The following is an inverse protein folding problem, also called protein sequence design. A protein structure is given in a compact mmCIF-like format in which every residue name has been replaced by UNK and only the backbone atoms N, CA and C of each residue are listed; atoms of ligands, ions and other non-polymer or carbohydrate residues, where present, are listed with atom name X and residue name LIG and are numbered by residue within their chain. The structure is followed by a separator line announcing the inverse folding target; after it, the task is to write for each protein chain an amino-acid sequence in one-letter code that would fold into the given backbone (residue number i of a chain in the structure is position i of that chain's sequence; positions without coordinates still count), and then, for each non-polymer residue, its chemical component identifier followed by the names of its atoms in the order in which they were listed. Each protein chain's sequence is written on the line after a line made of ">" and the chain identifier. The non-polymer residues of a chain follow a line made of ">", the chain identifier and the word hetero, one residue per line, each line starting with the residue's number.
data_IF_409680449897
#
_entry.id   IF_409680449897
#
_cell.length_a   1.000
_cell.length_b   1.000
_cell.length_c   1.000
_cell.angle_alpha   90.00
_cell.angle_beta   90.00
_cell.angle_gamma   90.00
#
_symmetry.space_group_name_H-M   'P 1'
#
loop_
_entity.id
_entity.type
_entity.pdbx_description
1 polymer ?
#
# COMPACT_ATOMS: atom_id res chain seq x y z
N UNK A 1 21.92 -6.98 22.94
CA UNK A 1 20.63 -7.61 22.40
C UNK A 1 20.51 -6.76 21.04
N UNK A 2 20.42 -6.35 19.76
CA UNK A 2 19.81 -5.89 18.76
C UNK A 2 18.57 -5.98 18.61
N UNK A 3 17.64 -5.02 18.84
CA UNK A 3 16.04 -5.13 18.30
C UNK A 3 15.58 -5.43 16.65
N UNK A 4 14.80 -6.43 16.48
CA UNK A 4 14.68 -7.01 15.42
C UNK A 4 13.82 -5.45 14.42
N UNK A 5 14.30 -5.58 13.20
CA UNK A 5 14.13 -4.12 12.02
C UNK A 5 13.96 -4.67 10.85
N UNK A 6 12.51 -3.78 10.84
CA UNK A 6 12.52 -3.53 8.79
C UNK A 6 13.04 -2.97 8.38
N UNK A 7 13.75 -2.70 7.46
CA UNK A 7 13.81 -1.36 6.68
C UNK A 7 12.86 -1.30 5.34
N UNK A 8 12.41 -0.16 5.86
CA UNK A 8 10.92 0.36 4.42
C UNK A 8 12.05 1.19 3.40
N UNK A 9 12.18 0.35 2.62
CA UNK A 9 12.86 1.25 0.78
C UNK A 9 11.62 1.93 -0.33
N UNK A 10 12.44 3.48 -0.15
CA UNK A 10 11.54 3.77 -1.09
C UNK A 10 11.89 4.90 -2.08
N UNK A 11 11.71 4.14 -3.02
CA UNK A 11 12.41 5.25 -4.43
C UNK A 11 11.50 5.49 -4.74
N UNK A 12 11.84 7.17 -5.40
CA UNK A 12 10.78 7.89 -6.17
C UNK A 12 10.05 7.03 -7.34
N UNK A 13 8.57 7.30 -7.08
CA UNK A 13 7.95 6.32 -7.83
C UNK A 13 7.92 7.30 -9.62
N UNK A 14 8.46 6.00 -10.55
CA UNK A 14 8.04 6.62 -11.89
C UNK A 14 6.22 6.37 -11.88
N UNK A 15 5.44 7.53 -12.00
CA UNK A 15 4.37 7.75 -12.20
C UNK A 15 4.20 7.37 -13.64
N UNK A 16 3.54 6.10 -14.04
CA UNK A 16 2.99 5.49 -15.17
C UNK A 16 2.07 6.46 -15.80
N UNK A 17 2.48 7.53 -16.19
CA UNK A 17 1.84 8.56 -17.15
C UNK A 17 1.23 8.11 -18.55
N UNK A 18 0.46 7.60 -18.34
CA UNK A 18 0.07 6.92 -19.22
C UNK A 18 -1.05 8.38 -20.25
N UNK A 19 -0.10 8.46 -21.65
CA UNK A 19 -0.82 9.97 -22.31
C UNK A 19 -2.32 9.76 -22.66
N UNK A 20 -3.13 10.32 -22.25
CA UNK A 20 -4.71 10.60 -22.27
C UNK A 20 -4.58 9.92 -23.89
N UNK A 21 -5.91 8.78 -24.14
CA UNK A 21 -6.57 8.71 -25.38
C UNK A 21 -7.31 9.88 -26.24
N UNK A 22 -7.11 10.04 -27.17
CA UNK A 22 -7.97 11.38 -27.65
C UNK A 22 -9.32 11.70 -27.57
N UNK A 23 -9.13 12.85 -26.79
CA UNK A 23 -10.89 13.03 -26.51
C UNK A 23 -11.91 12.61 -27.06
N UNK A 24 -11.90 12.14 -28.36
CA UNK A 24 -12.91 12.24 -29.35
C UNK A 24 -13.21 10.64 -29.66
N UNK A 25 -12.47 9.47 -28.43
CA UNK A 25 -12.61 8.10 -28.57
C UNK A 25 -13.84 7.89 -27.72
N UNK A 26 -15.03 7.63 -28.09
CA UNK A 26 -16.24 7.10 -27.36
C UNK A 26 -15.56 6.60 -26.34
N UNK A 27 -16.71 5.48 -25.61
CA UNK A 27 -16.31 4.28 -24.28
C UNK A 27 -17.10 3.35 -25.02
N UNK A 28 -17.88 3.25 -26.57
CA UNK A 28 -18.23 2.07 -27.20
C UNK A 28 -16.74 1.72 -28.10
N UNK A 29 -16.18 2.51 -28.99
CA UNK A 29 -14.42 2.41 -29.05
C UNK A 29 -13.64 1.66 -28.54
N UNK A 30 -13.62 2.34 -27.29
CA UNK A 30 -12.98 1.50 -26.08
C UNK A 30 -12.79 0.32 -25.86
N UNK A 31 -14.36 0.15 -25.65
CA UNK A 31 -15.01 -1.14 -25.51
C UNK A 31 -14.50 -2.57 -26.46
N UNK A 32 -15.10 -2.09 -27.50
CA UNK A 32 -14.79 -2.43 -28.87
C UNK A 32 -13.65 -3.25 -29.05
N UNK A 33 -11.95 -2.75 -28.57
CA UNK A 33 -11.16 -2.67 -28.67
C UNK A 33 -10.44 -3.34 -27.23
N UNK A 34 -11.25 -3.47 -26.30
CA UNK A 34 -11.03 -4.32 -25.35
C UNK A 34 -11.53 -6.13 -25.26
N UNK A 35 -13.02 -5.54 -25.70
CA UNK A 35 -13.55 -7.27 -26.25
C UNK A 35 -13.12 -7.79 -27.54
N UNK A 36 -11.90 -7.13 -28.70
CA UNK A 36 -11.28 -8.07 -29.58
C UNK A 36 -10.25 -8.82 -29.27
N UNK A 37 -10.62 -10.43 -29.13
CA UNK A 37 -10.01 -11.37 -28.88
C UNK A 37 -8.71 -11.70 -29.34
N UNK A 38 -8.68 -10.76 -30.69
CA UNK A 38 -7.46 -11.40 -31.46
C UNK A 38 -6.54 -10.16 -31.23
N UNK A 39 -6.48 -9.07 -30.73
CA UNK A 39 -5.32 -7.73 -29.78
C UNK A 39 -5.12 -8.80 -28.96
N UNK A 40 -3.85 -8.57 -28.52
CA UNK A 40 -3.00 -8.96 -27.44
C UNK A 40 -3.18 -8.01 -26.33
N UNK A 41 -3.31 -8.72 -24.77
CA UNK A 41 -3.50 -7.58 -24.07
C UNK A 41 -3.18 -6.62 -23.83
N UNK A 42 -1.58 -6.97 -23.72
CA UNK A 42 -1.09 -5.26 -24.00
C UNK A 42 -1.55 -4.18 -24.46
N UNK A 43 -1.78 -4.76 -25.68
CA UNK A 43 -2.45 -3.42 -26.39
C UNK A 43 -3.81 -3.38 -25.92
N UNK A 44 -4.76 -3.82 -25.09
CA UNK A 44 -5.78 -3.43 -24.76
C UNK A 44 -5.80 -2.47 -23.34
N UNK A 45 -4.81 -2.66 -22.62
CA UNK A 45 -4.22 -2.37 -21.36
C UNK A 45 -4.46 -0.77 -21.11
N UNK A 46 -4.18 0.09 -22.89
CA UNK A 46 -4.30 2.12 -22.37
C UNK A 46 -6.11 2.13 -22.82
N UNK A 47 -6.80 1.40 -23.30
CA UNK A 47 -7.95 1.62 -23.57
C UNK A 47 -8.80 0.84 -22.36
N UNK A 48 -8.18 -0.13 -21.65
CA UNK A 48 -8.59 -0.52 -19.91
C UNK A 48 -8.31 1.08 -18.78
N UNK A 49 -7.83 1.32 -19.05
CA UNK A 49 -7.02 2.78 -18.18
C UNK A 49 -7.52 3.62 -18.62
N UNK A 50 -8.15 4.04 -19.64
CA UNK A 50 -8.75 5.44 -20.09
C UNK A 50 -10.16 5.21 -20.06
N UNK A 51 -10.47 3.89 -19.23
CA UNK A 51 -12.24 3.67 -18.99
C UNK A 51 -11.90 3.61 -17.42
N UNK A 52 -10.59 3.38 -16.84
CA UNK A 52 -10.78 3.15 -15.54
C UNK A 52 -10.77 5.07 -14.65
N UNK A 53 -9.90 5.94 -15.86
CA UNK A 53 -9.94 6.78 -15.56
C UNK A 53 -11.13 7.89 -15.81
N UNK A 54 -12.02 7.42 -17.27
CA UNK A 54 -13.37 7.47 -17.08
C UNK A 54 -14.49 7.34 -16.15
N UNK A 55 -13.92 5.98 -15.45
CA UNK A 55 -14.97 5.39 -13.94
C UNK A 55 -16.05 5.01 -14.62
N UNK A 56 -15.75 4.36 -16.19
CA UNK A 56 -16.63 3.56 -16.43
C UNK A 56 -17.19 2.58 -15.78
N UNK A 57 -18.94 2.10 -15.90
CA UNK A 57 -19.19 1.24 -14.97
C UNK A 57 -19.35 -0.26 -15.37
N UNK A 58 -18.95 -0.44 -16.41
CA UNK A 58 -19.09 -2.09 -16.85
C UNK A 58 -17.57 -2.52 -16.49
N UNK A 59 -16.55 -1.45 -16.05
CA UNK A 59 -15.26 -1.93 -15.67
C UNK A 59 -14.99 -2.73 -14.98
N UNK A 60 -16.00 -2.70 -13.59
CA UNK A 60 -16.01 -3.32 -12.76
C UNK A 60 -16.39 -5.11 -12.75
N UNK A 61 -17.38 -5.10 -13.75
CA UNK A 61 -18.16 -6.40 -13.96
C UNK A 61 -16.69 -6.71 -14.98
N UNK A 62 -16.33 -5.99 -15.63
CA UNK A 62 -14.78 -6.89 -16.66
C UNK A 62 -13.89 -7.24 -15.64
N UNK A 63 -13.38 -6.27 -15.06
CA UNK A 63 -12.29 -7.01 -13.66
C UNK A 63 -12.37 -8.30 -13.11
N UNK A 64 -13.88 -8.48 -12.84
CA UNK A 64 -14.33 -9.77 -11.87
C UNK A 64 -14.28 -10.98 -13.16
N UNK A 65 -14.37 -10.63 -14.73
CA UNK A 65 -14.22 -11.75 -15.70
C UNK A 65 -12.70 -11.85 -15.73
N UNK A 66 -11.72 -11.15 -15.81
CA UNK A 66 -10.32 -11.11 -15.70
C UNK A 66 -9.69 -11.70 -14.36
N UNK A 67 -10.48 -11.46 -13.30
CA UNK A 67 -9.83 -11.90 -12.10
C UNK A 67 -10.35 -13.92 -12.12
N UNK A 68 -11.37 -13.64 -12.58
CA UNK A 68 -11.63 -15.01 -12.65
C UNK A 68 -10.85 -16.36 -13.99
N UNK A 69 -10.21 -15.50 -14.87
CA UNK A 69 -9.37 -16.17 -15.63
C UNK A 69 -8.27 -17.06 -15.30
N UNK A 70 -8.07 -18.16 -16.18
CA UNK A 70 -7.16 -19.33 -15.50
C UNK A 70 -5.54 -18.49 -16.48
N UNK A 71 -5.88 -17.74 -16.80
CA UNK A 71 -4.96 -16.70 -17.45
C UNK A 71 -4.07 -16.04 -16.72
N UNK A 72 -2.65 -15.97 -15.84
CA UNK A 72 -1.87 -14.78 -15.19
C UNK A 72 -1.82 -13.50 -15.92
N UNK A 73 -1.67 -13.66 -16.76
CA UNK A 73 -1.59 -12.24 -17.49
C UNK A 73 -2.83 -11.28 -17.03
N UNK A 74 -4.21 -12.12 -17.60
CA UNK A 74 -5.42 -11.29 -17.42
C UNK A 74 -5.76 -10.99 -15.96
N UNK A 75 -5.72 -12.44 -15.39
CA UNK A 75 -5.39 -12.09 -13.55
C UNK A 75 -4.43 -10.62 -13.50
N UNK A 76 -3.20 -10.81 -13.59
CA UNK A 76 -2.52 -9.39 -13.11
C UNK A 76 -3.08 -7.98 -13.92
N UNK A 77 -4.03 -8.05 -15.28
CA UNK A 77 -4.36 -7.16 -15.84
C UNK A 77 -5.26 -6.59 -14.86
N UNK A 78 -6.84 -7.64 -14.35
CA UNK A 78 -7.91 -7.35 -13.81
C UNK A 78 -7.33 -6.51 -12.18
N UNK A 79 -6.12 -6.82 -11.42
CA UNK A 79 -5.60 -6.16 -10.47
C UNK A 79 -4.89 -4.94 -10.76
N UNK A 80 -4.32 -4.66 -11.85
CA UNK A 80 -3.80 -3.46 -12.64
C UNK A 80 -4.34 -2.36 -12.93
N UNK A 81 -6.29 -3.01 -13.41
CA UNK A 81 -7.11 -1.71 -13.31
C UNK A 81 -7.89 -1.42 -12.17
N UNK A 82 -7.93 -2.46 -11.11
CA UNK A 82 -9.03 -2.23 -10.07
C UNK A 82 -7.59 -1.13 -9.29
N UNK A 83 -6.42 -0.85 -9.12
CA UNK A 83 -5.47 -0.04 -8.78
C UNK A 83 -5.94 1.38 -9.68
N UNK A 84 -5.84 0.95 -10.78
CA UNK A 84 -6.25 2.44 -11.96
C UNK A 84 -7.49 3.22 -11.44
N UNK A 85 -8.44 2.14 -10.98
CA UNK A 85 -9.60 2.78 -10.84
C UNK A 85 -9.69 3.61 -9.38
N UNK A 86 -9.23 2.66 -8.34
CA UNK A 86 -8.54 3.85 -7.01
C UNK A 86 -9.97 4.07 -6.44
N UNK A 87 -11.17 3.22 -6.34
CA UNK A 87 -12.30 3.33 -6.14
C UNK A 87 -12.19 2.87 -4.45
N UNK A 88 -13.01 2.71 -3.42
CA UNK A 88 -13.41 2.06 -2.17
C UNK A 88 -14.02 0.73 -2.82
N UNK A 89 -14.37 0.60 -3.59
CA UNK A 89 -15.14 -0.95 -4.18
C UNK A 89 -13.81 -1.49 -4.97
N UNK A 90 -13.10 -1.36 -5.18
CA UNK A 90 -11.87 -1.61 -6.20
C UNK A 90 -10.81 -1.94 -4.61
N UNK A 91 -10.85 -1.47 -3.66
CA UNK A 91 -9.78 -1.67 -2.51
C UNK A 91 -10.59 -3.59 -1.70
N UNK A 92 -12.09 -3.07 -1.57
CA UNK A 92 -12.79 -4.63 -1.07
C UNK A 92 -12.71 -5.92 -2.05
N UNK A 93 -12.55 -5.89 -3.30
CA UNK A 93 -12.36 -6.55 -4.66
C UNK A 93 -10.94 -7.04 -4.26
N UNK A 94 -9.99 -5.89 -4.10
CA UNK A 94 -8.55 -6.82 -3.86
C UNK A 94 -8.17 -7.12 -2.43
N UNK A 95 -8.83 -7.08 -1.98
CA UNK A 95 -9.07 -7.76 -0.39
C UNK A 95 -9.45 -9.41 -0.46
N UNK A 96 -10.74 -9.03 -1.16
CA UNK A 96 -11.29 -10.31 -1.51
C UNK A 96 -10.00 -11.51 -2.37
N UNK A 97 -9.33 -10.77 -3.03
CA UNK A 97 -8.44 -11.53 -4.71
C UNK A 97 -7.26 -11.62 -3.24
N UNK A 98 -6.72 -11.19 -2.59
CA UNK A 98 -5.88 -11.66 -1.94
C UNK A 98 -6.24 -12.52 -0.39
N UNK A 99 -7.03 -12.57 0.14
CA UNK A 99 -7.86 -13.81 0.68
C UNK A 99 -8.08 -15.10 -0.01
N UNK A 100 -7.88 -14.95 -1.35
CA UNK A 100 -8.02 -16.16 -2.27
C UNK A 100 -6.47 -16.52 -2.69
N UNK A 101 -5.77 -15.89 -2.88
CA UNK A 101 -4.40 -15.74 -3.51
C UNK A 101 -3.53 -16.74 -2.80
N UNK A 102 -2.48 -17.41 -3.18
CA UNK A 102 -1.57 -18.27 -2.03
C UNK A 102 -0.14 -17.30 -2.35
N UNK A 103 0.75 -17.28 -1.26
CA UNK A 103 1.80 -16.75 -1.06
C UNK A 103 2.24 -15.67 -1.82
N UNK A 104 3.23 -15.83 -2.66
CA UNK A 104 3.65 -14.81 -3.45
C UNK A 104 2.73 -13.93 -4.49
N UNK A 105 1.61 -14.72 -4.67
CA UNK A 105 0.01 -13.74 -5.25
C UNK A 105 -0.15 -12.51 -4.30
N UNK A 106 0.06 -12.99 -2.97
CA UNK A 106 -0.86 -12.26 -1.52
C UNK A 106 0.19 -11.07 -1.66
N UNK A 107 1.39 -11.39 -1.38
CA UNK A 107 2.41 -10.22 -1.00
C UNK A 107 2.31 -9.34 -2.45
N UNK A 108 1.80 -10.09 -3.89
CA UNK A 108 1.59 -9.06 -5.18
C UNK A 108 0.50 -7.91 -4.49
N UNK A 109 -0.68 -8.66 -4.26
CA UNK A 109 -1.90 -8.23 -4.51
C UNK A 109 -1.84 -7.00 -2.97
N UNK A 110 -1.15 -7.61 -1.72
CA UNK A 110 -1.12 -6.39 -0.57
C UNK A 110 -0.19 -5.52 -0.58
N UNK A 111 0.62 -5.05 -1.73
CA UNK A 111 1.64 -3.97 -2.50
C UNK A 111 0.68 -3.39 -2.77
N UNK A 112 -0.01 -4.15 -4.16
CA UNK A 112 -1.11 -3.41 -4.46
C UNK A 112 -2.05 -2.80 -4.08
N UNK A 113 -2.97 -2.99 -3.20
CA UNK A 113 -3.43 -2.37 -2.32
C UNK A 113 -3.47 -1.58 -1.37
N UNK A 114 -1.81 -1.75 -1.07
CA UNK A 114 -1.55 -0.36 -0.13
C UNK A 114 -0.95 0.88 -1.09
N UNK A 115 -0.96 0.62 -2.41
CA UNK A 115 -0.78 1.65 -3.29
C UNK A 115 -2.34 2.55 -3.02
N UNK A 116 -3.32 2.36 -2.62
CA UNK A 116 -4.53 2.87 -2.96
C UNK A 116 -5.25 2.66 -1.83
N UNK A 117 -5.29 2.48 -0.78
CA UNK A 117 -5.48 2.38 0.43
C UNK A 117 -5.89 3.14 1.46
N UNK A 118 -7.25 3.66 1.19
CA UNK A 118 -8.29 4.24 1.85
C UNK A 118 -8.25 4.00 3.57
N UNK A 119 -8.60 5.35 3.71
CA UNK A 119 -8.76 5.17 5.81
C UNK A 119 -9.70 4.23 5.92
N UNK A 120 -10.92 4.02 5.55
CA UNK A 120 -11.79 2.54 5.61
C UNK A 120 -11.56 1.50 6.17
N UNK A 121 -10.50 1.45 4.77
CA UNK A 121 -9.72 -0.36 4.48
C UNK A 121 -8.76 -0.51 5.53
N UNK A 122 -8.10 0.35 6.49
CA UNK A 122 -7.02 0.62 7.48
C UNK A 122 -7.57 -0.72 8.37
N UNK A 123 -8.51 -1.21 8.45
CA UNK A 123 -8.49 -2.33 9.35
C UNK A 123 -8.54 -4.20 9.04
N UNK A 124 -8.95 -4.21 7.82
CA UNK A 124 -8.63 -5.32 6.84
C UNK A 124 -7.04 -5.24 6.64
N UNK A 125 -6.33 -4.11 5.95
CA UNK A 125 -5.10 -3.93 5.61
C UNK A 125 -3.97 -4.38 6.65
N UNK A 126 -4.60 -4.20 7.85
CA UNK A 126 -3.89 -4.39 9.27
C UNK A 126 -3.81 -5.66 9.70
N UNK A 127 -4.90 -6.79 9.39
CA UNK A 127 -4.75 -7.96 8.91
C UNK A 127 -3.66 -8.63 8.00
N UNK A 128 -3.85 -8.32 6.74
CA UNK A 128 -3.12 -8.91 5.38
C UNK A 128 -1.59 -8.27 5.90
N UNK A 129 -1.08 -6.85 6.10
CA UNK A 129 0.05 -6.60 6.50
C UNK A 129 0.71 -7.22 7.15
N UNK A 130 0.20 -8.13 8.17
CA UNK A 130 0.88 -9.03 9.25
C UNK A 130 1.47 -10.15 8.46
N UNK A 131 1.64 -10.41 7.19
CA UNK A 131 2.14 -11.77 6.76
C UNK A 131 3.80 -11.29 6.13
N UNK A 132 4.04 -9.75 6.62
CA UNK A 132 5.24 -8.74 5.69
C UNK A 132 5.75 -8.16 7.22
N UNK A 133 4.95 -8.25 8.05
CA UNK A 133 5.16 -7.54 9.74
C UNK A 133 6.69 -8.46 10.21
N UNK A 134 7.64 -8.61 9.55
CA UNK A 134 8.58 -9.29 9.93
C UNK A 134 10.22 -8.82 9.97
N UNK A 135 10.95 -8.98 10.33
CA UNK A 135 12.92 -8.09 10.19
C UNK A 135 13.34 -8.61 8.91
N UNK A 136 13.28 -7.49 8.19
CA UNK A 136 13.95 -7.49 6.49
C UNK A 136 14.43 -6.45 6.10
N UNK A 137 14.01 -6.21 4.85
CA UNK A 137 13.97 -5.40 4.19
C UNK A 137 12.58 -5.16 3.24
N UNK A 138 11.73 -4.46 3.03
CA UNK A 138 10.37 -4.01 2.08
C UNK A 138 10.49 -3.20 1.01
N UNK A 139 10.12 -3.05 0.28
CA UNK A 139 10.00 -1.82 -0.70
C UNK A 139 8.52 -1.24 -0.14
N UNK A 140 8.61 -0.24 -0.44
CA UNK A 140 6.89 0.69 0.10
C UNK A 140 6.84 1.63 -0.73
N UNK A 141 7.72 1.80 -1.80
CA UNK A 141 7.62 2.61 -3.29
C UNK A 141 6.32 3.05 -3.65
N UNK A 142 5.45 3.86 -3.99
CA UNK A 142 4.19 4.20 -4.45
C UNK A 142 2.90 4.19 -3.43
N UNK A 143 3.17 3.68 -1.95
CA UNK A 143 2.65 2.85 -0.97
C UNK A 143 2.13 4.59 -0.71
N UNK A 144 0.27 4.43 -0.03
CA UNK A 144 -0.43 5.19 0.37
C UNK A 144 0.70 6.05 1.81
N UNK A 145 0.13 7.09 2.40
CA UNK A 145 0.82 7.49 3.98
C UNK A 145 0.22 6.48 4.51
N UNK A 146 -1.10 6.20 4.27
CA UNK A 146 -2.30 5.25 5.19
C UNK A 146 -1.53 4.03 5.22
N UNK A 147 -1.28 3.54 4.64
CA UNK A 147 -1.02 2.05 4.12
C UNK A 147 0.67 1.89 5.12
N UNK A 148 1.84 2.79 4.82
CA UNK A 148 3.07 2.99 5.24
C UNK A 148 2.88 3.26 6.91
N UNK A 149 1.73 4.13 7.50
CA UNK A 149 1.61 4.04 8.64
C UNK A 149 0.62 2.79 9.64
N UNK A 150 0.03 1.97 8.85
CA UNK A 150 -0.29 0.90 9.32
C UNK A 150 0.61 -0.15 9.71
N UNK A 151 1.59 -0.04 8.63
CA UNK A 151 2.48 -0.69 8.78
C UNK A 151 3.37 -0.67 9.90
N UNK A 152 3.71 0.24 10.24
CA UNK A 152 4.65 1.09 11.44
C UNK A 152 3.93 0.61 12.46
N UNK A 153 2.69 0.86 12.30
CA UNK A 153 1.84 0.63 13.55
C UNK A 153 1.57 -1.18 14.22
N UNK A 154 1.65 -1.91 12.95
CA UNK A 154 1.65 -3.19 13.25
C UNK A 154 2.92 -3.40 13.64
N UNK A 155 3.89 -3.27 13.16
CA UNK A 155 5.37 -3.67 13.20
C UNK A 155 5.95 -3.00 14.58
N UNK A 156 5.16 -2.11 15.29
CA UNK A 156 5.36 -1.67 17.04
C UNK A 156 4.79 -2.91 17.58
N UNK A 157 3.45 -3.15 17.31
CA UNK A 157 2.93 -4.04 18.31
C UNK A 157 3.67 -5.59 18.01
N UNK A 158 4.16 -6.25 17.45
CA UNK A 158 5.45 -7.18 16.98
C UNK A 158 6.69 -6.76 17.48
N UNK A 159 7.23 -5.53 18.37
CA UNK A 159 8.07 -5.41 18.85
C UNK A 159 9.41 -5.14 17.54
N UNK A 160 8.74 -4.87 16.07
CA UNK A 160 9.67 -4.60 15.00
C UNK A 160 9.97 -2.71 14.96
N UNK A 161 11.35 -2.35 15.51
CA UNK A 161 11.52 -1.20 14.54
C UNK A 161 11.26 -0.90 13.32
N UNK A 162 10.42 0.01 12.91
CA UNK A 162 10.96 0.51 11.27
C UNK A 162 11.66 1.51 10.96
N UNK A 163 12.39 1.68 9.97
CA UNK A 163 13.77 2.71 9.70
C UNK A 163 13.25 2.98 8.36
N UNK A 164 12.78 3.89 7.67
CA UNK A 164 13.29 4.80 6.73
C UNK A 164 14.18 5.12 6.06
N UNK A 165 14.80 4.92 5.14
CA UNK A 165 15.95 5.61 4.36
C UNK A 165 16.41 6.94 4.67
N UNK A 166 15.46 8.13 5.73
CA UNK A 166 15.33 9.11 5.88
C UNK A 166 15.25 8.82 7.38
N UNK A 167 15.35 7.87 8.09
CA UNK A 167 14.82 7.72 9.52
C UNK A 167 16.19 7.68 10.72
N UNK A 168 17.32 8.01 9.36
CA UNK A 168 18.74 7.98 10.58
C UNK A 168 19.51 9.35 11.36
N UNK A 169 18.36 10.14 12.03
CA UNK A 169 18.34 11.56 12.47
C UNK A 169 16.97 12.03 13.64
N UNK A 170 16.45 10.71 14.20
CA UNK A 170 15.68 11.13 15.29
C UNK A 170 15.61 9.81 16.41
N UNK A 171 16.69 9.42 17.17
CA UNK A 171 16.73 8.89 18.17
C UNK A 171 17.85 9.16 19.16
N UNK A 172 18.03 10.21 19.85
CA UNK A 172 18.65 10.46 20.98
C UNK A 172 17.99 11.41 22.05
N UNK A 173 18.08 10.77 22.72
CA UNK A 173 17.40 11.50 24.30
C UNK A 173 15.47 10.98 24.34
N UNK A 174 15.18 10.35 24.46
CA UNK A 174 14.37 10.43 26.36
C UNK A 174 14.04 9.22 27.03
N UNK A 175 15.33 8.43 27.42
CA UNK A 175 15.53 7.45 28.58
C UNK A 175 16.35 7.60 29.53
N UNK A 176 15.60 8.27 30.55
CA UNK A 176 16.52 9.10 31.85
C UNK A 176 15.30 9.11 33.00
N UNK A 177 14.58 7.80 33.29
CA UNK A 177 13.84 7.90 34.91
C UNK A 177 14.70 8.31 36.00
N UNK A 178 14.79 9.04 36.38
CA UNK A 178 15.07 8.36 38.29
C UNK A 178 14.56 9.22 39.41
N UNK A 179 13.80 8.22 39.78
CA UNK A 179 12.61 8.84 41.10
C UNK A 179 14.31 8.23 42.28
N UNK A 180 14.43 9.41 42.83
CA UNK A 180 14.52 8.61 44.56
C UNK A 180 14.52 10.35 45.27
N UNK A 181 13.56 10.39 46.04
CA UNK A 181 13.46 10.89 47.36
C UNK A 181 14.85 11.88 47.76
N UNK A 182 14.54 13.10 48.33
CA UNK A 182 14.57 13.87 49.84
C UNK A 182 15.57 13.61 51.18
N UNK A 183 15.99 14.42 51.85
CA UNK A 183 16.62 14.70 53.08
C UNK A 183 17.98 14.81 53.25
N UNK A 184 18.68 16.09 53.43
CA UNK A 184 19.37 16.53 54.99
C UNK A 184 19.10 17.58 54.70
N UNK A 185 19.43 18.30 56.18
CA UNK A 185 18.79 19.68 57.25
C UNK A 185 20.06 20.42 57.39
N UNK A 186 20.10 21.76 57.96
CA UNK A 186 20.41 22.45 58.94
C UNK A 186 21.54 23.46 58.11
N UNK A 187 21.83 24.74 58.58
CA UNK A 187 22.17 26.11 59.40
C UNK A 187 23.48 26.72 57.81
N UNK A 188 23.85 27.49 58.18
CA UNK A 188 23.48 29.23 58.57
C UNK A 188 23.67 30.24 57.82
N UNK A 189 23.70 31.54 58.19
CA UNK A 189 23.16 32.47 59.50
C UNK A 189 22.64 33.92 59.05
N UNK A 190 21.89 34.25 60.45
CA UNK A 190 21.52 35.38 60.51
C UNK A 190 21.75 36.38 60.30
N UNK A 191 20.71 37.75 60.16
CA UNK A 191 20.65 39.55 60.39
C UNK A 191 21.55 40.26 59.41
N UNK A 192 20.49 40.74 58.37
CA UNK A 192 20.46 42.32 58.84
C UNK A 192 18.98 42.65 57.97
#
# INVERSE_FOLDING_TARGET
>A
MTQPRLRLLSTPSHIENHTPLYVDIDNARLWNLVEDETVHLILRKPALLELARRQDSLLMDHCEKLLAAEDYEDWLMGISILVALGTPEAVDRLVLVYAQSLNDERRHVLCMVARILTAEHVKPFSIMVREVAIPGELDVSGWTKTAVSTLKDVCKRFGIQTCGDGDLIEDIDSTGSLDVLDIDEMSTLSDR
#
